data_IF_053574807641
#
_entry.id   IF_053574807641
#
_cell.length_a   1.000
_cell.length_b   1.000
_cell.length_c   1.000
_cell.angle_alpha   90.00
_cell.angle_beta   90.00
_cell.angle_gamma   90.00
#
_symmetry.space_group_name_H-M   'P 1'
#
loop_
_entity.id
_entity.type
_entity.pdbx_description
1 polymer ?
#
# COMPACT_ATOMS: atom_id res chain seq x y z
N UNK A 1 -54.48 16.29 36.24
CA UNK A 1 -54.21 18.39 36.39
C UNK A 1 -53.54 18.39 35.97
N UNK A 2 -53.99 18.91 34.29
CA UNK A 2 -53.87 19.86 33.53
C UNK A 2 -52.75 20.96 33.80
N UNK A 3 -51.43 21.08 33.24
CA UNK A 3 -51.95 21.68 31.94
C UNK A 3 -50.82 22.45 31.70
N UNK A 4 -49.89 22.72 30.34
CA UNK A 4 -50.22 23.33 28.96
C UNK A 4 -48.87 23.38 28.57
N UNK A 5 -48.72 22.69 26.89
CA UNK A 5 -47.69 23.80 26.21
C UNK A 5 -48.12 25.34 25.93
N UNK A 6 -47.34 25.54 25.35
CA UNK A 6 -47.30 26.42 24.17
C UNK A 6 -46.01 26.45 22.51
N UNK A 7 -46.76 26.08 21.45
CA UNK A 7 -45.66 26.66 20.16
C UNK A 7 -45.41 27.82 20.37
N UNK A 8 -44.62 28.80 19.65
CA UNK A 8 -44.97 29.57 18.33
C UNK A 8 -43.23 29.77 17.85
N UNK A 9 -43.63 29.35 16.34
CA UNK A 9 -43.31 29.87 15.10
C UNK A 9 -42.27 31.07 15.19
N UNK A 10 -41.52 31.37 14.67
CA UNK A 10 -41.24 32.54 13.34
C UNK A 10 -40.41 32.08 12.35
N UNK A 11 -40.66 31.88 10.86
CA UNK A 11 -40.06 31.82 9.56
C UNK A 11 -39.43 33.88 9.69
N UNK A 12 -38.07 33.53 9.35
CA UNK A 12 -37.97 34.39 8.28
C UNK A 12 -36.39 33.95 7.35
N UNK A 13 -36.96 34.02 5.84
CA UNK A 13 -36.43 33.53 5.01
C UNK A 13 -35.72 35.21 4.88
N UNK A 14 -34.16 35.13 4.79
CA UNK A 14 -33.39 36.42 4.06
C UNK A 14 -32.69 35.51 2.40
N UNK A 15 -32.94 36.00 1.44
CA UNK A 15 -32.27 35.79 0.19
C UNK A 15 -31.00 36.89 0.20
N UNK A 16 -29.67 36.07 -0.12
CA UNK A 16 -28.41 37.00 -0.39
C UNK A 16 -28.39 36.75 -1.64
N UNK A 17 -27.74 37.84 -2.83
CA UNK A 17 -28.10 37.75 -4.12
C UNK A 17 -26.62 36.83 -4.88
N UNK A 18 -26.82 36.46 -5.85
CA UNK A 18 -25.40 35.94 -6.67
C UNK A 18 -24.75 37.38 -7.43
N UNK A 19 -23.62 37.47 -6.65
CA UNK A 19 -22.09 38.24 -7.67
C UNK A 19 -21.87 37.60 -9.05
N UNK A 20 -21.98 37.66 -10.12
CA UNK A 20 -22.16 37.92 -11.35
C UNK A 20 -20.70 38.66 -11.83
N UNK A 21 -18.99 38.02 -11.42
CA UNK A 21 -18.43 38.88 -12.09
C UNK A 21 -17.65 38.73 -13.44
N UNK A 22 -17.95 39.75 -14.28
CA UNK A 22 -17.84 39.33 -16.11
C UNK A 22 -16.50 39.43 -16.06
N UNK A 23 -15.40 39.25 -17.09
CA UNK A 23 -14.34 38.56 -17.75
C UNK A 23 -13.94 40.20 -18.54
N UNK A 24 -13.20 40.79 -18.36
CA UNK A 24 -12.57 41.95 -19.28
C UNK A 24 -11.25 41.05 -20.26
N UNK A 25 -12.22 41.03 -21.40
CA UNK A 25 -10.66 40.39 -22.45
C UNK A 25 -9.52 42.04 -22.73
N UNK A 26 -8.63 42.10 -22.38
CA UNK A 26 -8.20 42.80 -23.19
C UNK A 26 -7.10 42.06 -24.18
N UNK A 27 -7.61 42.53 -25.71
CA UNK A 27 -6.29 42.06 -26.95
C UNK A 27 -5.06 43.67 -26.92
N UNK A 28 -4.07 42.88 -27.53
CA UNK A 28 -3.56 43.73 -28.17
C UNK A 28 -2.47 42.35 -28.47
N UNK A 29 -2.31 42.37 -29.76
CA UNK A 29 -1.94 43.06 -31.27
C UNK A 29 -0.98 43.35 -31.56
N UNK A 30 0.01 42.18 -32.53
CA UNK A 30 1.07 42.37 -32.77
C UNK A 30 1.77 41.70 -33.97
N UNK A 31 1.60 41.65 -35.12
CA UNK A 31 1.90 40.96 -36.11
C UNK A 31 3.45 41.62 -36.60
N UNK A 32 4.43 40.66 -36.90
CA UNK A 32 5.24 40.65 -37.60
C UNK A 32 5.69 39.43 -38.49
N UNK A 33 5.28 39.73 -39.75
CA UNK A 33 5.58 39.15 -41.32
C UNK A 33 6.94 38.35 -41.53
N UNK A 34 7.21 37.12 -41.97
CA UNK A 34 8.32 35.95 -42.56
C UNK A 34 9.45 37.13 -43.23
N UNK A 35 10.84 36.42 -42.53
CA UNK A 35 11.77 36.89 -43.55
C UNK A 35 12.06 35.59 -44.35
N UNK A 36 12.03 35.87 -46.28
CA UNK A 36 12.69 35.09 -46.86
C UNK A 36 14.25 34.88 -46.81
N UNK A 37 15.04 33.95 -46.84
CA UNK A 37 15.84 33.87 -47.24
C UNK A 37 16.92 32.71 -48.02
N UNK A 38 16.80 32.79 -49.12
CA UNK A 38 17.37 31.96 -50.59
C UNK A 38 18.49 30.72 -50.33
N UNK A 39 18.57 30.11 -50.78
CA UNK A 39 19.61 29.12 -51.35
C UNK A 39 20.53 29.77 -52.58
N UNK A 40 21.46 29.23 -52.07
CA UNK A 40 22.55 29.03 -53.62
C UNK A 40 22.74 27.44 -53.64
N UNK A 41 22.65 26.89 -55.07
CA UNK A 41 23.20 25.87 -55.30
C UNK A 41 24.44 25.09 -55.27
N UNK A 42 24.52 23.97 -55.81
CA UNK A 42 25.79 23.27 -55.70
C UNK A 42 26.54 24.07 -56.72
N UNK A 43 28.07 23.07 -57.21
CA UNK A 43 28.02 22.50 -58.21
C UNK A 43 29.48 21.36 -57.48
N UNK A 44 29.44 20.29 -58.28
CA UNK A 44 31.00 19.85 -58.52
C UNK A 44 31.40 17.94 -58.45
N UNK A 45 30.48 17.14 -59.20
CA UNK A 45 30.80 15.89 -59.41
C UNK A 45 32.59 15.53 -59.09
N UNK A 46 32.72 14.22 -58.66
CA UNK A 46 34.13 13.72 -58.87
C UNK A 46 33.99 12.52 -58.39
N UNK A 47 33.93 11.57 -59.59
CA UNK A 47 33.59 10.01 -59.74
C UNK A 47 34.69 9.40 -59.81
N UNK A 48 34.98 8.31 -58.59
CA UNK A 48 36.31 7.17 -58.72
C UNK A 48 36.55 6.93 -57.57
N UNK A 49 37.09 5.37 -57.00
CA UNK A 49 36.17 3.98 -57.85
C UNK A 49 35.36 3.34 -56.75
N UNK A 50 35.09 1.90 -56.92
CA UNK A 50 34.67 1.04 -56.02
C UNK A 50 35.85 0.07 -56.07
N UNK A 51 35.85 -0.03 -54.12
CA UNK A 51 36.29 -0.93 -53.90
C UNK A 51 35.05 -2.07 -53.29
N UNK A 52 35.59 -3.38 -53.97
CA UNK A 52 34.83 -4.68 -53.56
C UNK A 52 34.86 -5.06 -51.76
N UNK A 53 33.80 -4.43 -50.80
CA UNK A 53 33.59 -5.06 -49.84
C UNK A 53 33.64 -6.30 -49.56
N UNK A 54 34.27 -7.93 -48.96
CA UNK A 54 33.77 -8.58 -48.35
C UNK A 54 32.48 -8.53 -47.73
N UNK A 55 31.39 -10.08 -48.10
CA UNK A 55 30.18 -9.50 -47.33
C UNK A 55 30.58 -9.73 -45.46
N UNK A 56 29.96 -9.22 -44.59
CA UNK A 56 30.33 -9.13 -43.52
C UNK A 56 29.44 -10.04 -42.95
N UNK A 57 29.50 -10.97 -41.65
CA UNK A 57 28.27 -12.35 -41.54
C UNK A 57 27.34 -11.46 -40.97
N UNK A 58 26.13 -11.69 -41.83
CA UNK A 58 25.17 -11.80 -40.83
C UNK A 58 25.01 -11.98 -39.76
N UNK A 59 25.04 -11.46 -38.40
CA UNK A 59 24.18 -11.70 -37.20
C UNK A 59 22.77 -12.55 -37.40
N UNK A 60 22.34 -13.60 -37.83
CA UNK A 60 21.03 -13.73 -37.48
C UNK A 60 20.75 -14.02 -35.68
N UNK A 61 20.44 -12.54 -35.32
CA UNK A 61 19.65 -12.69 -34.12
C UNK A 61 18.26 -13.30 -34.34
N UNK A 62 18.59 -14.57 -34.10
CA UNK A 62 17.32 -15.67 -33.66
C UNK A 62 16.40 -15.11 -33.18
N UNK A 63 15.42 -14.01 -32.96
CA UNK A 63 14.32 -13.52 -32.52
C UNK A 63 13.70 -14.74 -32.23
N UNK A 64 13.70 -15.60 -30.87
CA UNK A 64 12.66 -16.55 -31.34
C UNK A 64 11.18 -15.96 -30.99
N UNK A 65 10.45 -16.66 -32.38
CA UNK A 65 8.81 -15.97 -32.53
C UNK A 65 8.09 -15.93 -31.09
N UNK A 66 7.54 -15.68 -30.66
CA UNK A 66 6.85 -15.47 -29.56
C UNK A 66 5.43 -16.68 -29.97
N UNK A 67 5.57 -18.36 -29.60
CA UNK A 67 4.43 -18.79 -29.87
C UNK A 67 3.08 -18.16 -29.68
N UNK A 68 1.91 -17.97 -30.58
CA UNK A 68 0.70 -17.16 -30.28
C UNK A 68 0.99 -15.80 -30.38
N UNK A 69 -0.74 -15.15 -30.15
CA UNK A 69 -0.76 -13.69 -30.19
C UNK A 69 -0.02 -13.31 -28.94
N UNK A 70 0.35 -12.07 -29.50
CA UNK A 70 0.80 -10.98 -28.06
C UNK A 70 0.06 -10.85 -27.03
N UNK A 71 0.25 -10.91 -25.35
CA UNK A 71 -0.93 -10.49 -24.77
C UNK A 71 -0.21 -9.06 -23.75
N UNK A 72 -1.10 -8.03 -23.70
CA UNK A 72 -0.81 -6.88 -23.02
C UNK A 72 -1.59 -6.88 -21.99
N UNK A 73 -1.13 -6.93 -20.86
CA UNK A 73 -1.54 -7.05 -19.51
C UNK A 73 -1.35 -5.41 -18.73
N UNK A 74 -2.74 -5.55 -17.75
CA UNK A 74 -2.33 -3.81 -17.45
C UNK A 74 -2.39 -4.31 -15.68
N UNK A 75 -1.14 -3.40 -14.98
CA UNK A 75 -1.06 -3.51 -13.48
C UNK A 75 -1.40 -2.24 -13.08
N UNK A 76 -2.25 -2.03 -11.85
CA UNK A 76 -2.75 -0.73 -10.94
C UNK A 76 -1.73 -0.50 -9.95
N UNK A 77 -0.71 0.43 -9.47
CA UNK A 77 -0.23 0.45 -8.07
C UNK A 77 -0.81 1.93 -7.44
N UNK A 78 -1.23 1.96 -6.16
CA UNK A 78 -0.90 3.48 -5.63
C UNK A 78 0.48 3.22 -4.99
N UNK A 79 1.11 2.74 -5.00
CA UNK A 79 2.47 2.51 -4.33
C UNK A 79 3.29 3.39 -5.69
N UNK A 80 4.51 4.52 -5.47
CA UNK A 80 5.00 5.08 -6.10
C UNK A 80 6.29 3.89 -6.77
N UNK A 81 6.34 4.16 -7.86
CA UNK A 81 7.36 3.50 -8.71
C UNK A 81 8.75 2.89 -7.96
N UNK A 82 9.41 3.16 -6.98
CA UNK A 82 10.36 3.03 -6.43
C UNK A 82 9.93 2.50 -4.77
N UNK A 83 8.91 2.59 -4.85
CA UNK A 83 8.63 1.45 -3.55
C UNK A 83 8.79 -0.18 -3.68
N UNK A 84 8.90 -0.85 -2.29
CA UNK A 84 9.16 -2.34 -2.67
C UNK A 84 8.45 -3.27 -3.14
N UNK A 85 7.12 -2.93 -3.33
CA UNK A 85 6.10 -3.79 -3.96
C UNK A 85 6.04 -3.51 -5.58
N UNK A 86 6.36 -2.39 -5.87
CA UNK A 86 6.21 -2.00 -7.53
C UNK A 86 7.85 -2.48 -7.77
N UNK A 87 8.76 -2.18 -7.09
CA UNK A 87 9.66 -2.86 -7.80
C UNK A 87 9.82 -4.08 -7.99
N UNK A 88 9.48 -4.97 -6.70
CA UNK A 88 8.85 -6.84 -6.41
C UNK A 88 7.93 -7.00 -7.83
N UNK A 89 6.73 -5.98 -8.29
CA UNK A 89 5.97 -6.45 -9.42
C UNK A 89 6.84 -5.87 -10.50
N UNK A 90 7.40 -5.00 -10.91
CA UNK A 90 8.20 -4.64 -12.20
C UNK A 90 9.59 -5.86 -12.09
N UNK A 91 10.04 -6.40 -11.39
CA UNK A 91 11.43 -7.90 -11.75
C UNK A 91 10.33 -8.80 -12.33
N UNK A 92 8.64 -9.19 -11.47
CA UNK A 92 7.54 -10.29 -12.05
C UNK A 92 7.79 -9.92 -13.08
N UNK A 93 6.82 -8.45 -13.59
CA UNK A 93 6.49 -8.17 -15.36
C UNK A 93 7.47 -8.47 -15.73
N UNK A 94 9.03 -8.22 -15.93
CA UNK A 94 10.16 -8.29 -16.63
C UNK A 94 10.58 -9.86 -17.09
N UNK A 95 9.99 -10.59 -16.00
CA UNK A 95 10.63 -12.47 -16.14
C UNK A 95 9.51 -12.75 -16.87
N UNK A 96 8.36 -12.37 -16.65
CA UNK A 96 7.16 -12.60 -17.48
C UNK A 96 7.35 -12.60 -18.86
N UNK A 97 8.12 -11.34 -19.01
CA UNK A 97 7.83 -10.92 -20.49
C UNK A 97 9.92 -11.67 -20.97
N UNK A 98 10.44 -11.68 -20.35
CA UNK A 98 11.73 -12.88 -20.61
C UNK A 98 11.16 -14.18 -21.01
N UNK A 99 10.65 -15.10 -20.18
CA UNK A 99 10.45 -16.35 -19.79
C UNK A 99 9.07 -16.58 -20.78
N UNK A 100 8.41 -15.78 -21.60
CA UNK A 100 7.42 -16.06 -22.51
C UNK A 100 7.84 -15.45 -24.08
N UNK A 101 9.09 -15.14 -24.16
CA UNK A 101 9.54 -14.68 -25.32
C UNK A 101 9.17 -13.50 -25.83
N UNK A 102 8.46 -12.54 -24.72
CA UNK A 102 7.71 -10.90 -25.47
C UNK A 102 6.34 -11.67 -25.83
N UNK A 103 5.94 -12.62 -25.66
CA UNK A 103 4.26 -12.76 -25.37
C UNK A 103 3.45 -12.18 -24.68
N UNK A 104 3.68 -12.25 -23.34
CA UNK A 104 3.16 -11.70 -22.49
C UNK A 104 3.66 -10.77 -21.85
N UNK A 105 3.14 -9.02 -22.13
CA UNK A 105 3.66 -8.04 -22.02
C UNK A 105 2.78 -7.10 -20.22
N UNK A 106 3.44 -7.22 -19.53
CA UNK A 106 2.50 -6.22 -18.86
C UNK A 106 3.15 -4.42 -18.37
N UNK A 107 2.20 -3.85 -18.84
CA UNK A 107 2.12 -2.30 -18.49
C UNK A 107 1.78 -1.74 -17.12
N UNK A 108 2.70 -1.00 -16.73
CA UNK A 108 2.77 -0.16 -15.18
C UNK A 108 2.36 0.62 -15.14
N UNK A 109 1.09 1.08 -13.84
CA UNK A 109 0.37 2.35 -13.54
C UNK A 109 0.56 2.37 -12.19
N UNK A 110 1.66 3.05 -11.82
CA UNK A 110 2.16 3.72 -10.04
C UNK A 110 1.08 4.30 -9.92
N UNK A 111 1.72 5.27 -8.31
CA UNK A 111 0.72 6.33 -7.74
C UNK A 111 -0.29 6.88 -8.00
N UNK A 112 -1.05 6.15 -8.20
CA UNK A 112 -2.43 5.88 -8.33
C UNK A 112 -2.75 7.13 -9.64
N UNK A 113 -1.69 6.73 -10.72
CA UNK A 113 -2.09 7.12 -11.83
C UNK A 113 -3.40 6.64 -12.77
N UNK A 114 -3.59 5.10 -12.92
CA UNK A 114 -4.35 4.72 -13.68
C UNK A 114 -5.61 4.52 -12.80
N UNK A 115 -5.64 4.59 -11.60
CA UNK A 115 -6.94 4.26 -10.63
C UNK A 115 -6.41 4.53 -9.27
N UNK A 116 -7.20 5.56 -8.51
CA UNK A 116 -7.23 6.22 -7.16
C UNK A 116 -6.99 5.00 -6.25
N UNK A 117 -6.28 5.42 -5.20
CA UNK A 117 -6.16 4.27 -4.15
C UNK A 117 -7.00 3.09 -3.48
N UNK A 118 -8.43 3.85 -2.98
CA UNK A 118 -9.67 3.53 -2.93
C UNK A 118 -10.31 2.50 -4.07
N UNK A 119 -9.54 2.83 -5.34
CA UNK A 119 -10.53 2.05 -6.46
C UNK A 119 -9.87 1.07 -7.04
N UNK A 120 -8.59 0.68 -6.40
CA UNK A 120 -7.90 -0.44 -7.60
C UNK A 120 -8.58 -1.58 -7.49
N UNK A 121 -9.59 -2.14 -6.61
CA UNK A 121 -10.06 -3.12 -6.21
C UNK A 121 -11.38 -3.15 -7.43
N UNK A 122 -11.93 -2.32 -7.66
CA UNK A 122 -12.82 -2.05 -8.72
C UNK A 122 -12.26 -1.58 -9.93
N UNK A 123 -11.34 -1.33 -9.95
CA UNK A 123 -10.05 -1.31 -11.36
C UNK A 123 -9.90 -2.54 -11.97
N UNK A 124 -9.83 -3.64 -11.34
CA UNK A 124 -9.32 -5.01 -11.22
C UNK A 124 -10.81 -6.08 -11.99
N UNK A 125 -11.74 -5.67 -10.95
CA UNK A 125 -13.03 -6.05 -11.41
C UNK A 125 -13.74 -5.74 -12.59
N UNK A 126 -13.97 -4.54 -12.69
CA UNK A 126 -14.21 -3.68 -14.30
C UNK A 126 -13.44 -3.74 -15.21
N UNK A 127 -12.41 -4.22 -15.15
CA UNK A 127 -11.09 -4.62 -16.54
C UNK A 127 -10.49 -3.43 -16.84
N UNK A 128 -10.36 -2.28 -15.94
CA UNK A 128 -9.72 -1.18 -16.67
C UNK A 128 -7.99 -1.71 -16.08
N UNK A 129 -7.41 -2.49 -15.15
CA UNK A 129 -6.80 -3.19 -14.99
C UNK A 129 -6.83 -4.71 -15.02
N UNK A 130 -5.47 -5.46 -14.71
CA UNK A 130 -5.37 -7.35 -14.77
C UNK A 130 -4.78 -7.43 -13.36
N UNK A 131 -3.97 -6.20 -13.17
CA UNK A 131 -3.49 -7.05 -11.92
C UNK A 131 -3.35 -5.45 -10.45
N UNK A 132 -3.76 -5.86 -9.69
CA UNK A 132 -3.27 -4.55 -8.73
C UNK A 132 -3.11 -4.88 -7.53
N UNK A 133 -2.71 -3.61 -6.85
CA UNK A 133 -1.89 -3.83 -5.51
C UNK A 133 -2.91 -2.83 -4.17
N UNK A 134 -3.64 -3.58 -3.75
CA UNK A 134 -4.53 -2.85 -2.41
C UNK A 134 -4.38 -3.73 -1.16
N UNK A 135 -5.32 -3.02 -0.56
CA UNK A 135 -5.70 -3.67 1.02
C UNK A 135 -6.76 -4.03 1.03
N UNK A 136 -6.46 -5.35 1.14
CA UNK A 136 -8.06 -6.25 1.79
C UNK A 136 -9.06 -5.43 2.61
N UNK A 137 -8.37 -5.21 3.89
CA UNK A 137 -9.28 -4.24 4.91
C UNK A 137 -10.03 -3.10 4.14
N UNK A 138 -10.05 -2.35 2.74
CA UNK A 138 -10.45 -1.74 2.61
C UNK A 138 -11.66 -2.13 1.73
N UNK A 139 -11.90 -3.49 1.89
CA UNK A 139 -12.65 -4.25 1.16
C UNK A 139 -13.64 -5.31 1.94
N UNK A 140 -13.85 -4.70 2.97
CA UNK A 140 -14.34 -5.73 4.23
C UNK A 140 -16.00 -6.68 3.59
N UNK A 141 -16.52 -5.61 2.52
CA UNK A 141 -17.85 -6.74 2.40
C UNK A 141 -17.92 -7.53 1.23
N UNK A 142 -16.31 -7.31 0.26
CA UNK A 142 -16.01 -8.46 -0.55
C UNK A 142 -15.23 -9.55 0.51
N UNK A 143 -13.97 -8.97 0.92
CA UNK A 143 -13.04 -9.91 1.47
C UNK A 143 -12.49 -9.68 2.93
N UNK A 144 -14.09 -10.42 3.64
CA UNK A 144 -14.08 -10.40 5.06
C UNK A 144 -13.16 -10.95 5.69
N UNK A 145 -12.27 -12.48 5.42
CA UNK A 145 -11.46 -12.94 5.61
C UNK A 145 -10.07 -12.34 6.17
N UNK A 146 -9.61 -11.65 4.54
CA UNK A 146 -8.95 -10.82 4.26
C UNK A 146 -8.46 -9.87 5.44
N UNK A 147 -9.45 -9.17 6.04
CA UNK A 147 -9.61 -7.98 6.36
C UNK A 147 -8.84 -8.34 7.92
N UNK A 148 -8.77 -9.25 8.38
CA UNK A 148 -7.92 -9.76 9.37
C UNK A 148 -6.71 -9.39 9.63
N UNK A 149 -6.51 -9.26 8.41
CA UNK A 149 -4.56 -8.57 8.09
C UNK A 149 -4.43 -7.18 8.68
N UNK A 150 -5.51 -6.24 9.50
CA UNK A 150 -5.00 -5.78 10.21
C UNK A 150 -5.79 -5.17 11.94
N UNK A 151 -5.80 -6.64 12.47
CA UNK A 151 -6.26 -7.26 13.35
C UNK A 151 -4.83 -6.82 13.81
N UNK A 152 -4.47 -6.44 15.30
CA UNK A 152 -3.27 -5.60 15.94
C UNK A 152 -3.41 -7.00 16.99
N UNK A 153 -1.82 -7.09 17.18
CA UNK A 153 -1.72 -8.44 18.50
C UNK A 153 -1.67 -9.39 17.93
N UNK A 154 -1.76 -10.11 16.88
CA UNK A 154 -1.68 -11.64 16.77
C UNK A 154 -0.07 -11.63 15.93
N UNK A 155 0.73 -11.21 15.38
CA UNK A 155 2.30 -11.13 15.36
C UNK A 155 2.69 -10.28 15.25
N UNK A 156 4.44 -10.31 15.24
CA UNK A 156 5.76 -9.08 14.90
C UNK A 156 6.26 -9.61 13.85
N UNK A 157 6.27 -10.85 14.15
CA UNK A 157 6.87 -11.49 12.41
C UNK A 157 6.30 -11.16 11.43
N UNK A 158 6.45 -10.40 10.70
CA UNK A 158 5.88 -9.77 9.19
C UNK A 158 6.02 -11.03 8.15
N UNK A 159 6.95 -11.78 8.13
CA UNK A 159 7.07 -12.58 7.14
C UNK A 159 6.32 -14.06 7.42
N UNK A 160 6.08 -14.89 9.10
CA UNK A 160 5.12 -15.52 9.32
C UNK A 160 4.36 -15.05 9.39
N UNK A 161 3.13 -13.55 9.76
CA UNK A 161 1.96 -13.21 9.06
C UNK A 161 2.15 -13.54 7.23
N UNK A 162 2.52 -12.73 6.63
CA UNK A 162 2.60 -13.21 5.38
C UNK A 162 2.62 -14.47 5.06
N UNK A 163 3.24 -15.31 5.54
CA UNK A 163 3.33 -16.82 4.75
C UNK A 163 2.41 -17.20 5.14
N UNK A 164 1.19 -17.01 6.61
CA UNK A 164 0.10 -17.41 6.83
C UNK A 164 -0.98 -16.96 5.69
N UNK A 165 -1.09 -16.22 5.76
CA UNK A 165 -2.00 -15.33 4.30
C UNK A 165 -1.94 -16.25 3.38
N UNK A 166 -0.34 -16.43 2.42
CA UNK A 166 -0.50 -17.50 1.33
C UNK A 166 -0.77 -18.42 1.84
N UNK A 167 -0.46 -19.21 2.72
CA UNK A 167 -1.02 -20.47 2.92
C UNK A 167 -2.49 -20.52 3.28
N UNK A 168 -3.44 -20.10 3.45
CA UNK A 168 -4.63 -19.67 3.72
C UNK A 168 -5.37 -19.77 2.74
N UNK A 169 -4.33 -18.86 1.14
CA UNK A 169 -5.45 -18.53 -0.16
C UNK A 169 -5.23 -19.47 -0.82
N UNK A 170 -3.82 -20.20 -0.67
CA UNK A 170 -3.82 -21.40 -1.47
C UNK A 170 -4.70 -22.81 -0.34
N UNK A 171 -5.20 -23.14 0.83
CA UNK A 171 -5.59 -24.17 1.41
C UNK A 171 -7.28 -23.90 1.72
N UNK A 172 -7.69 -22.81 2.29
CA UNK A 172 -8.56 -22.63 3.09
C UNK A 172 -9.87 -22.39 2.28
N UNK A 173 -10.85 -23.00 1.67
CA UNK A 173 -11.97 -23.10 0.88
C UNK A 173 -12.63 -21.72 1.06
N UNK A 174 -12.88 -21.28 2.25
CA UNK A 174 -13.49 -19.78 2.67
C UNK A 174 -12.88 -18.84 2.08
N UNK A 175 -11.89 -18.90 1.97
CA UNK A 175 -11.28 -17.90 2.33
C UNK A 175 -10.52 -17.81 0.54
N UNK A 176 -9.91 -18.55 -0.38
CA UNK A 176 -10.24 -18.71 -1.13
C UNK A 176 -11.56 -18.53 -2.14
N UNK A 177 -12.68 -19.11 -1.69
CA UNK A 177 -13.83 -18.46 -2.23
C UNK A 177 -14.42 -16.54 -2.40
N UNK A 178 -13.73 -16.17 -1.09
CA UNK A 178 -14.22 -14.64 -0.92
C UNK A 178 -13.54 -14.07 -2.32
N UNK A 179 -12.36 -14.51 -2.50
CA UNK A 179 -11.44 -14.15 -3.89
C UNK A 179 -12.13 -14.82 -5.23
N UNK A 180 -12.19 -15.77 -5.12
CA UNK A 180 -13.17 -16.49 -6.16
C UNK A 180 -13.95 -15.55 -6.85
N UNK A 181 -14.92 -15.25 -5.93
CA UNK A 181 -16.69 -14.85 -6.02
C UNK A 181 -15.96 -13.25 -6.82
N UNK A 182 -14.93 -12.50 -6.57
CA UNK A 182 -14.55 -11.42 -7.36
C UNK A 182 -14.03 -11.39 -8.71
N UNK A 183 -13.89 -12.90 -8.90
CA UNK A 183 -12.95 -13.00 -10.31
C UNK A 183 -11.70 -12.65 -10.29
N UNK A 184 -11.14 -12.94 -9.23
CA UNK A 184 -9.65 -12.34 -8.51
C UNK A 184 -8.97 -13.39 -8.18
N UNK A 185 -7.71 -13.27 -8.06
CA UNK A 185 -6.80 -14.62 -7.84
C UNK A 185 -5.51 -13.77 -6.49
N UNK A 186 -5.39 -14.14 -6.14
CA UNK A 186 -3.85 -13.18 -5.17
C UNK A 186 -2.94 -14.00 -5.68
N UNK A 187 -1.27 -13.32 -5.66
CA UNK A 187 -0.51 -13.76 -6.28
C UNK A 187 0.84 -13.64 -5.13
N UNK A 188 0.83 -13.03 -4.12
CA UNK A 188 0.82 -12.72 -2.86
C UNK A 188 0.20 -11.46 -1.42
N UNK A 189 0.46 -12.10 -0.51
CA UNK A 189 0.29 -10.72 0.31
C UNK A 189 1.75 -10.49 1.04
N UNK A 190 1.86 -9.45 1.49
CA UNK A 190 2.86 -8.83 1.97
C UNK A 190 2.23 -7.94 3.39
N UNK A 191 2.43 -8.41 4.31
CA UNK A 191 2.44 -7.81 5.71
C UNK A 191 3.58 -6.41 6.05
N UNK A 192 2.67 -5.39 6.32
CA UNK A 192 4.33 -4.33 6.68
C UNK A 192 3.81 -3.82 8.30
N UNK A 193 4.28 -3.83 8.88
CA UNK A 193 4.74 -3.24 10.19
C UNK A 193 6.25 -3.42 10.78
N UNK A 194 6.34 -3.06 12.23
CA UNK A 194 5.06 -2.51 12.82
C UNK A 194 4.78 -0.79 12.54
N UNK A 195 3.50 -0.86 12.96
CA UNK A 195 3.15 0.34 13.02
C UNK A 195 3.61 1.45 14.35
N UNK A 196 4.16 2.69 13.79
CA UNK A 196 5.31 3.66 14.95
C UNK A 196 4.43 4.83 15.56
N UNK A 197 4.23 4.74 17.18
CA UNK A 197 3.36 6.53 17.27
C UNK A 197 4.52 7.10 17.65
N UNK A 198 4.18 8.21 17.46
CA UNK A 198 4.86 9.64 16.68
C UNK A 198 4.51 10.63 17.90
N UNK A 199 5.63 11.31 18.74
CA UNK A 199 5.19 12.21 19.73
C UNK A 199 6.16 13.61 20.19
N UNK A 200 6.04 14.15 20.63
CA UNK A 200 6.65 15.78 20.69
C UNK A 200 7.33 15.08 22.38
N UNK A 201 7.14 14.27 22.96
CA UNK A 201 7.86 13.83 24.37
C UNK A 201 7.97 12.04 24.08
N UNK A 202 8.82 11.55 25.12
CA UNK A 202 8.63 10.34 25.06
C UNK A 202 7.50 9.99 25.72
N UNK A 203 6.67 8.44 25.08
CA UNK A 203 5.90 7.79 25.53
C UNK A 203 6.36 6.33 26.45
N UNK A 204 6.15 6.85 27.31
CA UNK A 204 7.48 5.51 28.32
C UNK A 204 5.97 4.27 28.61
N UNK A 205 4.72 4.71 28.38
CA UNK A 205 3.62 3.84 29.25
C UNK A 205 2.36 4.04 28.62
N UNK A 206 1.43 2.94 28.80
CA UNK A 206 -0.11 3.09 28.21
C UNK A 206 -0.68 4.47 28.99
N UNK A 207 -0.66 4.79 30.09
CA UNK A 207 -0.68 5.68 30.93
C UNK A 207 -0.84 6.89 30.43
N UNK A 208 0.26 6.98 29.47
CA UNK A 208 0.56 8.60 28.76
C UNK A 208 -0.35 8.60 28.07
N UNK A 209 -1.12 7.84 26.98
CA UNK A 209 -2.33 7.71 26.31
C UNK A 209 -3.51 8.24 26.78
N UNK A 210 -3.66 8.46 28.13
CA UNK A 210 -5.04 8.48 28.85
C UNK A 210 -5.59 10.09 28.24
N UNK A 211 -6.29 10.07 27.74
CA UNK A 211 -7.01 11.29 27.19
C UNK A 211 -6.27 12.07 26.31
N UNK A 212 -5.54 11.31 25.90
CA UNK A 212 -4.34 12.38 24.65
C UNK A 212 -5.18 12.29 23.37
N UNK A 213 -5.39 12.79 22.43
CA UNK A 213 -5.74 13.18 20.76
C UNK A 213 -4.69 12.28 19.83
N UNK A 214 -4.87 11.18 19.62
CA UNK A 214 -3.85 10.54 18.67
C UNK A 214 -4.68 10.18 17.52
N UNK A 215 -3.99 10.30 16.45
CA UNK A 215 -4.40 9.42 15.40
C UNK A 215 -4.32 8.13 14.76
N UNK A 216 -5.23 7.91 14.29
CA UNK A 216 -5.05 6.34 14.59
C UNK A 216 -6.27 5.99 12.99
N UNK A 217 -6.23 4.75 12.32
CA UNK A 217 -7.04 4.42 11.35
C UNK A 217 -7.39 2.82 11.39
N UNK A 218 -8.54 2.26 10.92
CA UNK A 218 -8.92 0.99 11.27
C UNK A 218 -8.98 0.53 12.68
N UNK A 219 -8.37 -0.35 12.90
CA UNK A 219 -8.70 -1.06 14.44
C UNK A 219 -7.45 -0.69 15.26
N UNK A 220 -6.65 -0.08 15.15
CA UNK A 220 -5.83 1.03 16.00
C UNK A 220 -6.81 1.86 16.84
N UNK A 221 -8.06 2.84 16.18
CA UNK A 221 -8.85 3.27 17.05
C UNK A 221 -9.39 2.57 18.27
N UNK A 222 -9.74 1.30 17.81
CA UNK A 222 -10.43 0.68 19.23
C UNK A 222 -9.30 0.26 19.96
N UNK A 223 -8.01 -0.12 19.33
CA UNK A 223 -6.89 -0.24 20.58
C UNK A 223 -6.48 0.84 21.38
N UNK A 224 -6.68 2.30 20.94
CA UNK A 224 -6.38 3.40 21.51
C UNK A 224 -7.29 3.51 22.51
N UNK A 225 -8.88 3.71 21.86
CA UNK A 225 -10.09 3.65 23.34
C UNK A 225 -9.85 2.83 24.04
N UNK A 226 -9.25 1.45 23.88
CA UNK A 226 -9.32 0.39 25.01
C UNK A 226 -8.27 1.09 26.12
N UNK A 227 -7.55 1.94 25.79
CA UNK A 227 -6.63 2.86 26.87
C UNK A 227 -6.51 4.32 27.23
N UNK A 228 -7.86 4.27 27.19
CA UNK A 228 -8.28 5.66 27.55
C UNK A 228 -8.03 7.08 26.52
N UNK A 229 -7.07 6.85 25.24
CA UNK A 229 -6.97 7.65 24.43
C UNK A 229 -8.09 8.18 23.18
N UNK A 230 -8.22 9.25 23.13
CA UNK A 230 -9.12 9.80 22.24
C UNK A 230 -8.27 9.99 20.96
N UNK A 231 -9.25 8.33 20.35
CA UNK A 231 -8.37 8.27 18.48
C UNK A 231 -9.41 8.98 17.80
N UNK A 232 -8.62 9.94 16.48
CA UNK A 232 -8.55 11.02 16.17
C UNK A 232 -8.96 10.34 14.18
N UNK A 233 -9.58 10.13 13.55
CA UNK A 233 -9.57 9.54 12.34
C UNK A 233 -9.49 10.75 11.05
N UNK A 234 -8.19 10.79 11.11
CA UNK A 234 -7.54 11.58 9.92
C UNK A 234 -6.93 10.83 8.84
N UNK A 235 -6.34 10.88 7.70
CA UNK A 235 -5.39 10.26 6.43
C UNK A 235 -3.94 10.58 7.16
N UNK A 236 -3.09 9.86 6.70
CA UNK A 236 -1.68 10.21 7.24
C UNK A 236 -0.98 11.49 6.27
N UNK A 237 -1.73 11.73 5.30
CA UNK A 237 -1.39 13.44 4.77
C UNK A 237 -1.55 14.47 5.47
N UNK A 238 -2.74 14.31 6.71
CA UNK A 238 -3.12 15.30 7.51
C UNK A 238 -2.51 15.45 8.53
N UNK A 239 -1.77 14.64 9.10
CA UNK A 239 -0.97 13.93 10.11
C UNK A 239 0.32 15.64 10.72
N UNK A 240 0.65 15.79 9.51
CA UNK A 240 1.89 16.94 9.75
C UNK A 240 1.22 18.30 10.36
N UNK A 241 0.47 18.29 9.60
CA UNK A 241 -0.49 20.20 9.99
C UNK A 241 -1.59 19.47 11.01
N UNK A 242 -2.14 18.46 11.81
CA UNK A 242 -2.55 18.83 12.70
C UNK A 242 -1.79 18.63 14.19
N UNK A 243 -0.27 17.75 14.02
CA UNK A 243 0.44 17.45 14.89
C UNK A 243 1.34 19.10 15.25
N UNK A 244 1.39 19.82 14.12
CA UNK A 244 1.86 21.53 13.76
C UNK A 244 0.98 22.10 14.36
N UNK A 245 -0.40 22.34 14.90
CA UNK A 245 -1.65 23.32 14.91
C UNK A 245 -2.14 22.56 16.37
N UNK A 246 -1.26 21.47 17.14
CA UNK A 246 -1.10 20.76 18.25
C UNK A 246 -2.78 20.65 18.41
N UNK A 247 -3.81 19.78 16.98
CA UNK A 247 -5.03 19.58 17.24
C UNK A 247 -5.09 17.45 17.22
N UNK A 248 -3.95 16.86 17.18
CA UNK A 248 -3.33 16.07 17.93
C UNK A 248 -2.20 15.87 18.59
N UNK A 249 -2.20 15.29 19.71
CA UNK A 249 -0.86 14.93 20.64
C UNK A 249 -0.12 13.98 20.20
N UNK A 250 -0.54 12.82 19.29
CA UNK A 250 0.58 12.13 18.83
C UNK A 250 -0.15 11.34 17.55
N UNK A 251 0.44 10.89 16.35
CA UNK A 251 -0.10 9.92 15.59
C UNK A 251 0.69 8.75 16.14
N UNK A 252 -0.82 7.78 15.55
CA UNK A 252 -0.50 6.08 15.84
C UNK A 252 -0.89 5.56 13.99
N UNK A 253 -0.78 4.67 13.69
CA UNK A 253 -1.07 3.68 12.56
C UNK A 253 -0.59 4.35 11.51
N UNK A 254 0.64 4.17 11.33
CA UNK A 254 1.57 4.79 10.38
C UNK A 254 3.07 3.88 10.47
N UNK A 255 3.42 3.00 9.43
CA UNK A 255 5.01 2.14 9.22
C UNK A 255 5.79 3.36 9.21
N UNK A 256 7.05 2.75 9.39
CA UNK A 256 8.48 3.64 9.14
C UNK A 256 8.55 4.55 8.26
N UNK A 257 8.20 3.92 6.39
CA UNK A 257 8.37 4.27 5.46
C UNK A 257 7.23 5.49 5.20
N UNK A 258 6.01 5.26 5.63
CA UNK A 258 4.89 6.15 6.17
C UNK A 258 5.24 7.32 6.74
N UNK A 259 5.96 6.96 7.38
CA UNK A 259 6.28 8.32 8.62
C UNK A 259 7.78 9.04 7.52
N UNK A 260 8.36 8.11 7.29
CA UNK A 260 9.47 9.21 7.23
C UNK A 260 9.78 9.71 5.69
N UNK A 261 9.52 8.65 4.82
CA UNK A 261 9.47 8.95 3.08
C UNK A 261 8.46 9.77 2.94
N UNK A 262 7.32 9.15 3.00
CA UNK A 262 6.12 9.69 2.19
C UNK A 262 5.82 11.32 2.72
N UNK A 263 5.58 10.88 4.27
CA UNK A 263 5.32 12.45 5.20
C UNK A 263 6.23 13.07 5.80
N UNK A 264 7.23 12.63 5.51
CA UNK A 264 8.21 13.78 6.89
C UNK A 264 7.91 14.35 8.18
N UNK A 265 7.26 12.98 8.89
CA UNK A 265 6.23 13.53 10.49
C UNK A 265 7.53 13.20 11.48
N UNK A 266 9.04 13.14 11.24
CA UNK A 266 9.92 13.78 12.09
C UNK A 266 10.06 14.96 12.11
N UNK A 267 9.62 16.04 11.13
CA UNK A 267 9.88 16.94 11.76
C UNK A 267 8.94 17.98 12.72
N UNK A 268 7.64 17.05 12.83
CA UNK A 268 6.69 17.57 13.60
C UNK A 268 6.26 16.55 14.76
N UNK A 269 7.21 15.68 14.98
CA UNK A 269 7.69 14.49 16.27
C UNK A 269 9.03 14.21 16.26
N UNK A 270 9.41 14.24 17.66
CA UNK A 270 10.63 14.19 17.66
C UNK A 270 11.23 12.81 18.25
N UNK A 271 10.00 12.08 19.16
CA UNK A 271 10.07 10.77 19.50
C UNK A 271 8.85 10.17 19.03
N UNK A 272 9.94 8.41 18.61
CA UNK A 272 8.75 7.59 18.05
C UNK A 272 9.20 6.22 19.05
N UNK A 273 7.99 5.47 18.81
CA UNK A 273 7.57 4.39 19.37
C UNK A 273 6.88 3.07 18.51
N UNK A 274 7.30 1.82 18.94
CA UNK A 274 7.18 0.47 18.42
C UNK A 274 5.96 0.18 20.29
N UNK A 275 4.84 -0.19 19.81
CA UNK A 275 4.23 -0.08 21.03
C UNK A 275 4.04 -1.78 20.72
N UNK A 276 4.38 -2.35 20.07
CA UNK A 276 4.29 -4.08 20.45
C UNK A 276 3.28 -4.74 19.90
N UNK A 277 2.06 -3.61 19.29
CA UNK A 277 0.97 -3.96 18.56
C UNK A 277 0.71 -4.68 17.28
N UNK A 278 2.59 -4.96 16.84
CA UNK A 278 2.79 -5.87 15.78
C UNK A 278 2.42 -5.57 14.33
N UNK A 279 1.99 -6.14 13.31
CA UNK A 279 1.64 -5.87 12.08
C UNK A 279 0.79 -4.56 11.85
N UNK A 280 0.96 -3.79 10.33
CA UNK A 280 -0.06 -2.72 10.36
C UNK A 280 -0.89 -3.06 9.67
N UNK A 281 -0.49 -3.40 8.58
CA UNK A 281 -1.72 -3.92 7.36
C UNK A 281 -0.89 -5.14 6.85
N UNK A 282 -1.64 -5.61 5.80
CA UNK A 282 -1.88 -6.76 5.04
C UNK A 282 -1.92 -6.19 3.35
N UNK A 283 -1.23 -5.96 2.68
CA UNK A 283 -1.11 -5.63 1.00
C UNK A 283 -1.22 -6.93 0.50
N UNK A 284 -2.39 -6.76 -0.38
CA UNK A 284 -2.47 -8.23 -1.47
C UNK A 284 -1.96 -7.60 -2.79
N UNK A 285 -1.13 -8.79 -3.71
CA UNK A 285 -1.23 -8.20 -5.16
C UNK A 285 -1.94 -9.21 -5.95
N UNK A 286 -2.75 -8.95 -6.63
CA UNK A 286 -3.84 -9.96 -7.29
C UNK A 286 -3.74 -9.63 -8.55
N UNK A 287 -4.29 -10.91 -9.43
CA UNK A 287 -4.76 -11.36 -10.76
C UNK A 287 -6.36 -10.99 -10.90
N UNK A 288 -6.77 -10.21 -12.37
CA UNK A 288 -8.17 -11.03 -12.55
C UNK A 288 -8.04 -12.41 -13.41
N UNK A 289 -9.07 -13.23 -12.96
CA UNK A 289 -9.29 -14.19 -13.74
C UNK A 289 -9.24 -14.21 -15.00
N UNK A 290 -10.16 -13.16 -15.78
CA UNK A 290 -10.17 -12.18 -16.87
C UNK A 290 -8.67 -12.63 -17.78
N UNK A 291 -7.63 -11.95 -16.97
CA UNK A 291 -6.04 -11.92 -17.21
C UNK A 291 -5.53 -13.03 -17.29
N UNK A 292 -5.89 -14.36 -16.20
CA UNK A 292 -5.43 -15.60 -16.45
C UNK A 292 -6.11 -16.30 -17.60
N UNK A 293 -7.23 -16.21 -17.95
CA UNK A 293 -7.88 -16.88 -19.09
C UNK A 293 -7.11 -16.68 -20.65
N UNK A 294 -6.35 -15.41 -20.34
CA UNK A 294 -5.88 -14.96 -22.05
C UNK A 294 -4.34 -15.80 -21.52
N UNK A 295 -3.76 -16.23 -21.09
CA UNK A 295 -2.41 -16.74 -20.56
C UNK A 295 -2.81 -18.32 -20.62
N UNK A 296 -1.46 -19.02 -20.95
CA UNK A 296 -1.81 -20.59 -21.23
C UNK A 296 -1.63 -21.50 -20.14
N UNK A 297 -1.56 -22.65 -19.99
CA UNK A 297 -1.07 -23.16 -18.65
C UNK A 297 0.14 -23.14 -18.48
N UNK A 298 1.15 -23.53 -19.37
CA UNK A 298 2.68 -23.09 -19.04
C UNK A 298 3.07 -21.40 -18.22
N UNK A 299 2.11 -20.65 -19.16
CA UNK A 299 2.18 -18.46 -18.45
C UNK A 299 1.58 -18.89 -17.12
N UNK A 300 0.69 -19.30 -16.77
CA UNK A 300 -0.05 -19.22 -15.40
C UNK A 300 1.08 -19.97 -14.72
N UNK A 301 1.76 -21.23 -14.89
CA UNK A 301 2.39 -21.62 -14.11
C UNK A 301 3.70 -20.70 -13.59
N UNK A 302 4.62 -20.57 -15.16
CA UNK A 302 5.55 -19.42 -14.72
C UNK A 302 4.99 -17.85 -14.19
N UNK A 303 3.92 -18.00 -14.13
CA UNK A 303 3.29 -16.64 -13.12
C UNK A 303 3.34 -17.00 -11.37
N UNK A 304 3.01 -18.23 -11.16
CA UNK A 304 2.49 -18.73 -9.93
C UNK A 304 3.98 -19.03 -9.36
N UNK A 305 5.02 -19.67 -10.25
CA UNK A 305 6.63 -19.88 -9.63
C UNK A 305 7.13 -18.32 -9.45
N UNK A 306 7.21 -17.58 -10.21
CA UNK A 306 7.22 -15.57 -9.94
C UNK A 306 6.84 -15.27 -8.74
N UNK A 307 5.63 -15.39 -8.83
CA UNK A 307 4.39 -15.07 -7.87
C UNK A 307 5.68 -15.23 -6.17
N UNK A 308 5.21 -16.95 -6.33
CA UNK A 308 6.23 -17.41 -5.30
C UNK A 308 7.14 -17.39 -5.24
N UNK A 309 7.90 -17.05 -5.66
CA UNK A 309 9.64 -16.55 -5.52
C UNK A 309 9.85 -14.48 -5.00
N UNK A 310 8.89 -14.08 -5.29
CA UNK A 310 8.62 -13.22 -5.02
C UNK A 310 7.98 -12.85 -3.15
N UNK A 311 7.26 -13.47 -2.95
CA UNK A 311 6.61 -14.23 -1.64
C UNK A 311 7.78 -14.31 -0.73
N UNK A 312 8.74 -15.50 -1.11
CA UNK A 312 9.93 -16.02 -0.19
C UNK A 312 10.92 -14.81 -0.02
N UNK A 313 11.20 -13.75 -0.92
CA UNK A 313 11.82 -12.67 -0.80
C UNK A 313 11.82 -11.42 -0.89
N UNK A 314 10.66 -10.87 -0.65
CA UNK A 314 9.87 -9.86 -0.57
C UNK A 314 10.79 -8.87 0.79
N UNK A 315 10.97 -9.10 1.80
CA UNK A 315 11.55 -8.47 2.98
C UNK A 315 12.62 -8.24 2.51
N UNK A 316 13.36 -9.74 2.76
CA UNK A 316 14.80 -9.42 2.35
C UNK A 316 15.64 -8.23 1.21
N UNK A 317 15.02 -8.68 0.10
CA UNK A 317 15.12 -8.05 -1.19
C UNK A 317 14.75 -6.35 -1.55
N UNK A 318 13.47 -6.53 -0.98
CA UNK A 318 12.78 -5.03 -1.60
C UNK A 318 12.25 -4.46 -0.35
N UNK A 319 12.09 -4.80 0.59
CA UNK A 319 11.32 -4.12 1.60
C UNK A 319 12.59 -3.56 2.56
N UNK A 320 13.01 -4.58 3.21
CA UNK A 320 14.47 -3.87 4.54
C UNK A 320 15.32 -3.12 3.60
N UNK A 321 15.67 -2.69 2.58
CA UNK A 321 16.80 -2.06 2.14
C UNK A 321 15.94 -0.40 1.89
N UNK A 322 14.55 -0.45 1.79
CA UNK A 322 14.04 0.90 1.70
C UNK A 322 13.60 1.01 3.11
N UNK A 323 13.36 0.30 4.21
CA UNK A 323 13.15 0.82 5.62
C UNK A 323 14.78 1.31 5.94
N UNK A 324 15.81 1.04 5.86
CA UNK A 324 17.19 1.41 5.74
C UNK A 324 16.89 2.78 5.36
N UNK A 325 16.41 3.50 4.40
CA UNK A 325 16.80 4.46 3.92
C UNK A 325 15.49 5.87 4.80
N UNK A 326 14.28 5.31 4.83
CA UNK A 326 13.29 5.85 5.74
C UNK A 326 13.72 6.16 6.90
N UNK A 327 14.87 5.53 7.18
CA UNK A 327 15.56 5.02 8.97
C UNK A 327 16.26 6.41 8.82
N UNK A 328 17.57 6.10 7.72
CA UNK A 328 17.99 7.43 7.27
C UNK A 328 17.85 8.84 7.26
N UNK A 329 16.34 8.65 7.06
CA UNK A 329 15.89 9.91 6.63
C UNK A 329 15.26 10.59 7.92
N UNK A 330 14.25 9.36 8.33
CA UNK A 330 14.20 9.53 10.07
C UNK A 330 15.64 10.57 10.78
N UNK A 331 16.34 9.92 10.91
CA UNK A 331 17.88 10.35 11.82
C UNK A 331 18.19 11.63 11.12
N UNK A 332 18.32 11.72 10.26
CA UNK A 332 19.25 12.98 9.38
C UNK A 332 18.23 14.14 9.33
N UNK A 333 16.99 13.82 9.55
CA UNK A 333 15.87 14.74 9.54
C UNK A 333 15.59 15.41 10.97
N UNK A 334 16.13 14.47 12.08
CA UNK A 334 16.58 15.08 13.44
C UNK A 334 15.49 14.27 14.35
N UNK A 335 15.29 13.15 14.14
CA UNK A 335 14.48 12.61 15.00
C UNK A 335 15.25 12.41 15.98
N UNK A 336 14.80 12.41 17.23
CA UNK A 336 15.78 12.07 18.52
C UNK A 336 16.00 10.56 19.17
N UNK A 337 14.85 9.88 18.76
CA UNK A 337 14.45 8.64 19.22
C UNK A 337 13.71 8.17 18.92
N UNK A 338 13.96 6.69 18.57
CA UNK A 338 12.73 5.41 17.95
C UNK A 338 12.98 4.45 19.34
N UNK A 339 12.16 4.61 20.16
CA UNK A 339 12.03 2.83 20.93
C UNK A 339 11.18 2.09 20.66
N UNK A 340 11.69 0.60 21.17
CA UNK A 340 10.95 -0.19 20.85
C UNK A 340 10.62 -0.33 22.67
N UNK A 341 9.16 -0.70 23.01
CA UNK A 341 8.82 -0.35 24.47
C UNK A 341 9.11 -1.79 25.07
N UNK A 342 9.23 -1.95 26.18
CA UNK A 342 9.79 -3.52 26.89
C UNK A 342 8.54 -3.70 26.86
N UNK A 343 8.96 -5.28 26.62
CA UNK A 343 7.44 -6.53 26.54
C UNK A 343 6.84 -6.48 27.55
N UNK A 344 6.78 -6.46 29.26
CA UNK A 344 6.02 -5.86 30.15
C UNK A 344 4.86 -4.79 29.76
N UNK A 345 5.26 -3.34 29.36
CA UNK A 345 4.91 -2.69 28.70
C UNK A 345 3.65 -2.80 27.24
N UNK A 346 4.57 -3.74 26.60
CA UNK A 346 3.58 -4.21 25.15
C UNK A 346 2.54 -5.08 25.36
N UNK A 347 2.76 -6.17 26.59
CA UNK A 347 2.03 -7.20 27.18
C UNK A 347 1.19 -6.10 27.79
N UNK A 348 1.52 -5.22 28.46
CA UNK A 348 -0.08 -4.38 29.58
C UNK A 348 -0.81 -3.93 27.89
N UNK A 349 -0.24 -3.20 27.48
CA UNK A 349 -1.39 -3.08 26.08
C UNK A 349 -1.98 -3.96 24.93
N UNK A 350 -1.41 -5.21 24.74
CA UNK A 350 -1.98 -6.05 24.33
C UNK A 350 -3.33 -6.79 24.99
N UNK A 351 -2.82 -6.61 26.42
CA UNK A 351 -3.89 -7.20 27.87
C UNK A 351 -4.84 -6.18 27.59
N UNK A 352 -4.97 -5.03 27.58
CA UNK A 352 -6.04 -3.83 27.54
C UNK A 352 -7.11 -3.65 26.16
N UNK A 353 -6.07 -4.02 25.16
CA UNK A 353 -6.67 -3.76 23.79
C UNK A 353 -6.65 -5.21 22.54
N UNK A 354 -6.19 -6.39 23.00
CA UNK A 354 -6.05 -7.21 22.02
C UNK A 354 -7.47 -7.94 21.77
N UNK A 355 -8.19 -8.51 22.60
CA UNK A 355 -9.58 -8.87 23.22
C UNK A 355 -10.78 -7.79 22.20
N UNK A 356 -10.33 -6.37 22.74
CA UNK A 356 -11.69 -5.47 21.93
C UNK A 356 -11.12 -5.58 20.69
N UNK A 357 -10.15 -5.36 19.91
CA UNK A 357 -9.73 -5.57 18.81
C UNK A 357 -10.41 -6.82 17.81
N UNK A 358 -10.36 -7.92 18.43
CA UNK A 358 -10.57 -9.38 17.62
C UNK A 358 -11.83 -9.71 17.53
N UNK A 359 -12.79 -8.82 18.94
CA UNK A 359 -14.14 -8.91 18.99
C UNK A 359 -14.73 -7.59 17.87
N UNK A 360 -14.17 -7.10 17.77
CA UNK A 360 -14.80 -5.90 16.90
C UNK A 360 -14.54 -6.24 15.61
N UNK A 361 -13.47 -7.31 15.01
CA UNK A 361 -13.20 -7.54 13.54
C UNK A 361 -14.21 -9.08 13.58
N UNK A 362 -14.68 -9.53 14.48
CA UNK A 362 -15.37 -10.82 14.72
C UNK A 362 -16.76 -9.74 14.21
N UNK A 363 -17.64 -9.48 15.06
CA UNK A 363 -18.35 -8.28 14.74
C UNK A 363 -19.11 -7.71 13.60
N UNK A 364 -17.82 -7.18 12.97
CA UNK A 364 -17.78 -6.37 11.85
C UNK A 364 -18.02 -7.54 10.34
N UNK A 365 -17.32 -8.60 10.24
CA UNK A 365 -16.88 -9.55 9.61
C UNK A 365 -18.21 -10.06 9.53
N UNK A 366 -19.14 -10.56 10.71
CA UNK A 366 -20.03 -11.19 11.04
C UNK A 366 -21.78 -10.18 10.68
N UNK A 367 -21.54 -9.17 10.77
CA UNK A 367 -22.33 -7.94 10.45
C UNK A 367 -22.37 -7.95 8.74
N UNK A 368 -21.12 -8.24 8.17
CA UNK A 368 -21.47 -8.41 6.48
C UNK A 368 -22.21 -9.21 5.87
N UNK A 369 -22.49 -10.57 6.96
CA UNK A 369 -23.07 -11.94 6.79
C UNK A 369 -22.25 -13.20 6.53
N UNK A 370 -20.99 -12.52 7.23
CA UNK A 370 -20.17 -14.08 6.69
C UNK A 370 -20.42 -14.75 8.36
N UNK A 371 -20.38 -16.05 7.92
CA UNK A 371 -20.23 -16.88 9.44
C UNK A 371 -18.98 -17.42 9.93
N UNK A 372 -18.98 -17.99 10.62
CA UNK A 372 -17.37 -18.42 11.12
C UNK A 372 -16.01 -17.76 11.46
N UNK A 373 -16.31 -16.44 11.81
CA UNK A 373 -15.32 -15.24 11.49
C UNK A 373 -14.27 -15.45 13.27
N UNK A 374 -14.72 -16.32 14.40
CA UNK A 374 -14.25 -16.38 15.43
C UNK A 374 -13.33 -17.54 15.46
N UNK A 375 -14.01 -18.79 14.04
CA UNK A 375 -13.38 -19.59 13.80
C UNK A 375 -11.79 -19.73 13.28
N UNK A 376 -12.39 -18.75 12.01
CA UNK A 376 -11.14 -18.56 11.23
C UNK A 376 -9.98 -17.63 11.58
N UNK A 377 -10.56 -16.88 12.61
CA UNK A 377 -9.51 -15.99 13.66
C UNK A 377 -8.46 -17.04 14.53
N UNK A 378 -9.30 -17.75 15.22
CA UNK A 378 -8.37 -18.98 15.70
C UNK A 378 -7.25 -19.58 14.88
N UNK A 379 -8.21 -20.18 13.17
CA UNK A 379 -7.32 -20.57 12.69
C UNK A 379 -5.95 -19.76 11.90
N UNK A 380 -6.79 -18.71 11.66
CA UNK A 380 -5.40 -17.85 11.42
C UNK A 380 -4.29 -17.90 12.54
N UNK A 381 -4.83 -17.23 13.39
CA UNK A 381 -3.11 -16.92 14.92
C UNK A 381 -2.69 -18.80 14.84
N UNK A 382 -3.43 -19.66 14.61
CA UNK A 382 -2.51 -20.44 15.02
C UNK A 382 -1.58 -21.01 13.60
N UNK A 383 -2.24 -20.59 12.16
CA UNK A 383 -1.26 -20.58 10.78
C UNK A 383 -0.09 -19.90 11.36
N UNK A 384 -0.13 -18.84 11.91
CA UNK A 384 0.71 -17.27 11.64
C UNK A 384 1.76 -18.04 13.10
N UNK A 385 1.27 -18.76 13.95
CA UNK A 385 2.61 -19.43 14.73
C UNK A 385 3.13 -20.56 14.60
N UNK A 386 2.13 -21.18 13.46
CA UNK A 386 3.61 -22.18 12.86
C UNK A 386 4.09 -21.61 11.76
N UNK A 387 3.62 -20.83 11.15
CA UNK A 387 5.00 -19.84 10.54
C UNK A 387 6.15 -19.58 11.75
N UNK A 388 5.69 -19.13 12.04
CA UNK A 388 6.78 -18.54 13.55
C UNK A 388 7.54 -19.38 13.85
N UNK A 389 7.19 -20.36 14.55
CA UNK A 389 8.35 -21.80 14.66
C UNK A 389 9.21 -22.15 13.58
N UNK A 390 8.96 -21.52 12.55
CA UNK A 390 9.99 -22.39 11.42
C UNK A 390 10.66 -20.72 10.49
N UNK A 391 9.94 -19.39 10.99
CA UNK A 391 10.25 -18.91 10.61
C UNK A 391 11.82 -18.05 10.68
N UNK A 392 12.77 -17.73 10.08
CA UNK A 392 14.25 -17.01 9.80
C UNK A 392 13.74 -15.44 9.90
N UNK A 393 12.60 -14.95 9.74
CA UNK A 393 12.57 -13.77 10.16
C UNK A 393 13.31 -12.83 11.27
N UNK A 394 14.43 -12.15 11.27
CA UNK A 394 15.19 -11.52 12.69
C UNK A 394 14.01 -10.35 13.24
N UNK A 395 15.14 -9.56 13.03
CA UNK A 395 14.38 -8.30 13.54
C UNK A 395 13.11 -7.32 12.92
N UNK A 396 12.53 -6.78 13.13
CA UNK A 396 11.32 -5.82 12.64
C UNK A 396 12.36 -4.95 12.27
N UNK A 397 11.34 -4.09 11.05
CA UNK A 397 11.95 -2.32 10.28
C UNK A 397 12.30 -1.37 11.58
N UNK A 398 11.35 -1.47 12.81
CA UNK A 398 11.60 -0.49 13.41
C UNK A 398 12.77 -0.96 14.61
N UNK A 399 12.89 -2.60 15.23
CA UNK A 399 14.11 -2.69 15.95
C UNK A 399 15.38 -2.35 15.11
N UNK A 400 15.37 -2.63 13.68
CA UNK A 400 17.00 -2.50 13.33
C UNK A 400 17.27 -1.07 12.73
N UNK A 401 15.98 -0.14 12.98
CA UNK A 401 16.08 1.37 12.94
C UNK A 401 16.45 1.62 14.14
N UNK A 402 15.65 0.94 15.36
CA UNK A 402 16.24 1.75 16.74
C UNK A 402 17.17 1.34 17.09
N UNK A 403 18.16 0.40 17.22
CA UNK A 403 19.60 0.03 16.80
C UNK A 403 20.12 1.27 16.67
N UNK A 404 20.06 1.79 15.95
CA UNK A 404 21.03 2.94 15.35
C UNK A 404 20.86 4.24 16.59
N UNK A 405 19.81 4.33 17.45
CA UNK A 405 19.82 5.83 18.12
C UNK A 405 20.40 5.36 19.76
N UNK A 406 20.99 3.93 19.61
CA UNK A 406 21.95 3.78 20.88
C UNK A 406 23.05 3.72 21.38
#
# INVERSE_FOLDING_TARGET
MRTRRPLWRVLTSRLVPLLVVALIAATCGGEAEPGTTTVPSEPGSTEAPATTAAPEPEETTTTAEAAGDPVRLVYASFAVEDSPHSQAFAWLAEEMDTRTNGRVTIEQFHAGSLCAFADIFDCIKDGRADFGLFLPVQQPSFLPYSSIGSVLFISRDTQAHSDAFNELAANHEQFSAEWDAQGMRPLWFSSIGPAVLGANEPVENIEWMENKSIRATGYFTQALDAVGANAVAISNAEVYEAMQRGTIDAFYASTLDGAALDNSHFEVSSHWHDLGAGEYVTIATAVSQRALDQLTEEEQAILAELSAQVSAEFFDTYYFPQMEVACDNAINGGLESLVIWPEEEAQRFADAAAEVVKQQWIADTEAGGTTGAEEFYDQFVATVGEKEATSTFGETATERCAARFG
#
